data_IF_822721331717
#
_entry.id   IF_822721331717
#
_cell.length_a   1.000
_cell.length_b   1.000
_cell.length_c   1.000
_cell.angle_alpha   90.00
_cell.angle_beta   90.00
_cell.angle_gamma   90.00
#
_symmetry.space_group_name_H-M   'P 1'
#
loop_
_entity.id
_entity.type
_entity.pdbx_description
1 polymer ?
#
# COMPACT_ATOMS: atom_id res chain seq x y z
N UNK A 1 -5.32 8.81 9.08
CA UNK A 1 -6.13 10.24 8.88
C UNK A 1 -7.10 10.70 9.75
N UNK A 2 -8.39 9.69 9.88
CA UNK A 2 -9.26 9.42 11.12
C UNK A 2 -9.05 10.56 12.60
N UNK A 3 -8.04 9.70 13.13
CA UNK A 3 -7.45 10.24 14.27
C UNK A 3 -6.77 11.37 14.55
N UNK A 4 -6.52 12.04 13.69
CA UNK A 4 -6.05 13.62 12.97
C UNK A 4 -7.02 14.51 13.34
N UNK A 5 -7.84 14.30 12.66
CA UNK A 5 -9.08 14.83 12.37
C UNK A 5 -9.95 14.99 13.38
N UNK A 6 -10.26 14.07 13.91
CA UNK A 6 -11.02 13.74 15.49
C UNK A 6 -10.24 14.70 16.20
N UNK A 7 -8.59 14.77 16.89
CA UNK A 7 -8.22 15.47 17.62
C UNK A 7 -8.19 16.94 17.17
N UNK A 8 -8.09 17.43 16.02
CA UNK A 8 -8.25 18.90 15.23
C UNK A 8 -10.24 19.03 15.43
N UNK A 9 -10.72 18.53 15.12
CA UNK A 9 -11.99 18.97 15.50
C UNK A 9 -12.58 19.15 17.02
N UNK A 10 -11.83 18.40 17.73
CA UNK A 10 -12.01 18.35 19.27
C UNK A 10 -11.65 19.68 19.87
N UNK A 11 -10.77 20.13 19.22
CA UNK A 11 -9.77 21.46 19.40
C UNK A 11 -10.62 22.50 19.41
N UNK A 12 -10.79 22.54 17.97
CA UNK A 12 -11.69 23.92 16.79
C UNK A 12 -12.97 24.09 17.54
N UNK A 13 -13.13 25.29 17.61
CA UNK A 13 -14.64 25.88 17.98
C UNK A 13 -15.24 25.99 16.78
N UNK A 14 -14.53 25.87 15.40
CA UNK A 14 -14.87 25.88 13.92
C UNK A 14 -14.61 24.58 13.32
N UNK A 15 -15.64 24.42 12.03
CA UNK A 15 -15.37 22.83 11.44
C UNK A 15 -14.24 23.30 10.51
N UNK A 16 -12.98 22.14 11.22
CA UNK A 16 -11.91 21.67 9.89
C UNK A 16 -12.20 20.96 9.23
N UNK A 17 -11.63 22.41 8.10
CA UNK A 17 -11.27 21.98 6.71
C UNK A 17 -10.46 20.40 5.93
N UNK A 18 -11.29 19.51 5.38
CA UNK A 18 -10.88 17.78 5.36
C UNK A 18 -10.98 17.86 3.76
N UNK A 19 -10.20 17.15 2.96
CA UNK A 19 -10.05 16.79 1.79
C UNK A 19 -9.80 15.45 1.81
N UNK A 20 -10.60 14.91 0.66
CA UNK A 20 -10.29 13.72 0.01
C UNK A 20 -9.98 13.57 -1.37
N UNK A 21 -9.69 12.68 -2.17
CA UNK A 21 -9.82 11.96 -3.38
C UNK A 21 -10.09 10.59 -3.25
N UNK A 22 -11.46 10.57 -4.17
CA UNK A 22 -12.08 9.01 -4.08
C UNK A 22 -11.17 9.03 -6.12
N UNK A 23 -11.20 7.17 -6.31
CA UNK A 23 -11.29 6.87 -7.51
C UNK A 23 -12.71 6.06 -8.06
N UNK A 24 -13.27 6.72 -9.14
CA UNK A 24 -13.83 6.57 -10.35
C UNK A 24 -14.75 4.85 -9.82
N UNK A 25 -13.37 3.95 -9.84
CA UNK A 25 -13.54 2.81 -9.49
C UNK A 25 -13.61 2.15 -8.59
N UNK A 26 -14.73 1.56 -7.98
CA UNK A 26 -15.26 1.59 -6.83
C UNK A 26 -14.50 0.51 -5.71
N UNK A 27 -14.13 -0.62 -5.71
CA UNK A 27 -13.35 -1.06 -5.33
C UNK A 27 -11.70 -0.70 -4.84
N UNK A 28 -12.09 0.35 -5.06
CA UNK A 28 -10.47 1.18 -4.62
C UNK A 28 -10.70 2.80 -4.07
N UNK A 29 -11.93 2.95 -4.26
CA UNK A 29 -12.71 4.09 -3.78
C UNK A 29 -12.54 4.35 -2.20
N UNK A 30 -11.74 4.90 -1.42
CA UNK A 30 -12.09 5.06 -0.01
C UNK A 30 -12.72 6.30 0.72
N UNK A 31 -13.09 7.27 -0.28
CA UNK A 31 -13.66 8.69 -0.13
C UNK A 31 -14.70 7.97 0.49
N UNK A 32 -15.86 7.13 0.20
CA UNK A 32 -16.85 7.13 0.81
C UNK A 32 -16.84 7.42 2.59
N UNK A 33 -15.81 6.35 2.93
CA UNK A 33 -15.12 6.17 3.96
C UNK A 33 -15.10 7.44 4.74
N UNK A 34 -13.99 8.42 4.33
CA UNK A 34 -14.07 9.48 4.50
C UNK A 34 -15.11 10.62 4.83
N UNK A 35 -15.95 10.26 3.85
CA UNK A 35 -17.29 11.17 3.57
C UNK A 35 -18.06 11.04 4.81
N UNK A 36 -17.88 9.33 5.47
CA UNK A 36 -18.94 9.31 6.12
C UNK A 36 -18.00 9.77 7.83
N UNK A 37 -17.07 9.62 7.70
CA UNK A 37 -15.98 9.98 9.29
C UNK A 37 -16.06 11.59 9.08
N UNK A 38 -16.24 12.35 7.98
CA UNK A 38 -16.44 13.89 7.98
C UNK A 38 -17.53 14.76 8.47
N UNK A 39 -18.61 13.96 8.15
CA UNK A 39 -20.17 14.14 8.94
C UNK A 39 -20.05 13.71 10.48
N UNK A 40 -19.69 12.91 10.44
CA UNK A 40 -19.42 12.13 11.83
C UNK A 40 -19.01 13.07 12.87
N UNK A 41 -17.94 13.71 12.01
CA UNK A 41 -17.11 15.11 13.48
C UNK A 41 -17.41 16.19 13.31
N UNK A 42 -18.31 16.70 11.70
CA UNK A 42 -18.79 17.97 11.61
C UNK A 42 -17.97 18.76 11.14
N UNK A 43 -16.85 17.90 10.21
CA UNK A 43 -15.78 18.85 8.92
C UNK A 43 -16.18 19.61 7.93
N UNK A 44 -15.82 20.60 7.67
CA UNK A 44 -15.85 20.96 6.56
C UNK A 44 -15.23 20.37 5.31
N UNK A 45 -15.81 19.41 4.82
CA UNK A 45 -15.54 18.27 4.01
C UNK A 45 -15.49 18.44 2.19
N UNK A 46 -14.50 18.59 1.35
CA UNK A 46 -14.00 18.26 0.10
C UNK A 46 -13.46 17.20 -0.55
N UNK A 47 -14.73 16.87 -1.29
CA UNK A 47 -14.35 15.45 -2.43
C UNK A 47 -13.65 16.30 -3.61
N UNK A 48 -12.64 15.09 -4.25
CA UNK A 48 -12.43 15.20 -5.23
C UNK A 48 -12.39 13.59 -6.07
N UNK A 49 -13.09 13.49 -7.17
CA UNK A 49 -12.91 12.02 -7.85
C UNK A 49 -11.89 12.38 -8.47
N UNK A 50 -11.55 11.54 -9.09
CA UNK A 50 -10.47 12.01 -10.22
C UNK A 50 -10.69 10.18 -11.02
N UNK A 51 -10.62 10.27 -12.69
CA UNK A 51 -10.41 9.69 -13.82
C UNK A 51 -9.08 8.97 -14.25
N UNK A 52 -9.27 7.78 -14.51
CA UNK A 52 -7.41 7.06 -15.06
C UNK A 52 -7.27 8.75 -15.87
N UNK A 53 -7.98 9.04 -16.70
CA UNK A 53 -7.18 10.64 -17.93
C UNK A 53 -6.62 11.44 -17.02
N UNK A 54 -7.51 11.75 -15.78
CA UNK A 54 -6.87 12.63 -14.61
C UNK A 54 -5.34 12.15 -14.29
N UNK A 55 -5.37 11.16 -14.17
CA UNK A 55 -3.77 10.23 -13.28
C UNK A 55 -2.94 10.36 -14.40
N UNK A 56 -3.44 10.03 -15.66
CA UNK A 56 -2.20 10.44 -16.92
C UNK A 56 -2.01 11.26 -16.88
N UNK A 57 -2.84 12.45 -17.11
CA UNK A 57 -2.20 14.03 -17.06
C UNK A 57 -1.30 14.57 -15.95
N UNK A 58 -0.89 13.39 -14.66
CA UNK A 58 -0.23 14.09 -13.92
C UNK A 58 0.98 13.25 -14.36
N UNK A 59 1.18 12.56 -15.07
CA UNK A 59 2.67 11.78 -15.50
C UNK A 59 3.73 12.59 -15.61
N UNK A 60 3.46 13.38 -17.17
CA UNK A 60 4.28 14.24 -17.71
C UNK A 60 4.96 15.55 -16.50
N UNK A 61 3.89 15.59 -15.34
CA UNK A 61 4.45 16.82 -14.63
C UNK A 61 5.49 16.62 -13.27
N UNK A 62 5.45 14.71 -13.27
CA UNK A 62 6.36 13.93 -12.14
C UNK A 62 7.48 14.51 -11.99
N UNK A 63 8.80 14.43 -13.14
CA UNK A 63 9.72 14.93 -13.20
C UNK A 63 10.25 16.33 -12.61
N UNK A 64 9.25 17.13 -12.81
CA UNK A 64 9.41 18.47 -12.55
C UNK A 64 8.56 18.68 -10.66
N UNK A 65 7.96 17.58 -10.31
CA UNK A 65 7.40 17.87 -9.02
C UNK A 65 8.79 16.77 -7.95
N UNK A 66 9.42 15.80 -8.49
CA UNK A 66 10.00 14.83 -7.75
C UNK A 66 11.10 15.32 -8.22
N UNK A 67 12.44 15.61 -7.53
CA UNK A 67 14.44 16.23 -7.68
C UNK A 67 14.50 14.54 -8.34
N UNK A 68 14.04 13.26 -7.86
CA UNK A 68 14.50 12.49 -8.13
C UNK A 68 13.17 10.98 -9.18
N UNK A 69 13.83 10.01 -9.55
CA UNK A 69 12.86 8.79 -10.02
C UNK A 69 12.75 8.52 -8.38
N UNK A 70 10.61 8.32 -8.82
CA UNK A 70 10.22 8.19 -7.52
C UNK A 70 9.28 6.61 -7.86
N UNK A 71 9.47 5.37 -7.25
CA UNK A 71 8.50 4.36 -8.17
C UNK A 71 7.42 3.71 -7.18
N UNK A 72 6.86 5.03 -6.76
CA UNK A 72 5.51 4.81 -5.71
C UNK A 72 4.47 5.26 -6.29
N UNK A 73 3.36 4.58 -6.95
CA UNK A 73 2.16 4.99 -7.47
C UNK A 73 1.49 5.63 -6.70
N UNK A 74 1.62 5.93 -5.53
CA UNK A 74 0.68 6.71 -4.40
C UNK A 74 1.15 8.75 -4.64
N UNK A 75 2.17 8.42 -5.54
CA UNK A 75 2.29 9.89 -5.80
C UNK A 75 1.50 11.01 -6.98
N UNK A 76 0.80 9.92 -7.48
CA UNK A 76 -0.21 10.57 -8.44
C UNK A 76 -1.58 11.27 -7.52
N UNK A 77 -2.40 10.21 -6.61
CA UNK A 77 -3.01 11.04 -5.60
C UNK A 77 -2.51 11.66 -4.75
N UNK A 78 -1.23 11.95 -4.37
CA UNK A 78 -0.85 12.70 -3.22
C UNK A 78 -0.66 14.25 -3.73
N UNK A 79 -0.47 14.27 -5.28
CA UNK A 79 -0.44 15.27 -5.93
C UNK A 79 -1.51 15.81 -6.17
N UNK A 80 -2.69 15.31 -6.73
CA UNK A 80 -3.98 15.37 -6.62
C UNK A 80 -5.11 16.09 -5.77
N UNK A 81 -4.65 15.32 -4.51
CA UNK A 81 -5.22 16.07 -3.28
C UNK A 81 -4.86 17.15 -2.76
N UNK A 82 -2.88 17.39 -3.23
CA UNK A 82 -2.21 18.67 -2.43
C UNK A 82 -2.47 19.79 -3.29
N UNK A 83 -3.32 19.48 -4.48
CA UNK A 83 -3.72 20.53 -5.49
C UNK A 83 -4.98 21.38 -5.26
N UNK A 84 -5.83 20.14 -4.52
CA UNK A 84 -7.10 20.53 -4.19
C UNK A 84 -6.82 21.28 -2.73
N UNK A 85 -6.25 20.73 -1.95
CA UNK A 85 -5.97 21.14 -0.71
C UNK A 85 -5.40 22.77 -0.66
N UNK A 86 -4.32 23.06 -1.33
CA UNK A 86 -3.59 24.57 -1.77
C UNK A 86 -4.59 25.48 -2.27
N UNK A 87 -5.60 25.03 -3.00
CA UNK A 87 -6.96 26.11 -3.23
C UNK A 87 -7.45 26.76 -1.81
N UNK A 88 -7.61 25.78 -0.98
CA UNK A 88 -8.22 26.17 0.69
C UNK A 88 -7.57 26.45 1.85
N UNK A 89 -6.56 26.05 1.49
CA UNK A 89 -5.61 25.88 3.05
C UNK A 89 -3.91 26.23 2.83
N UNK A 90 -2.84 26.81 3.14
CA UNK A 90 -1.67 26.68 3.51
C UNK A 90 -1.10 25.68 3.64
N UNK A 91 -1.12 25.04 4.80
CA UNK A 91 -1.04 23.46 5.43
C UNK A 91 -1.95 22.65 5.54
N UNK A 92 -1.43 21.44 5.39
CA UNK A 92 -2.59 20.74 5.74
C UNK A 92 -1.64 19.73 6.69
N UNK A 93 -2.27 19.18 7.32
CA UNK A 93 -1.75 17.66 7.65
C UNK A 93 -2.37 16.09 7.17
N UNK A 94 -1.52 15.36 6.97
CA UNK A 94 -2.07 14.29 6.70
C UNK A 94 -1.85 12.69 7.74
N UNK A 95 -2.04 11.61 7.85
CA UNK A 95 -2.04 10.59 8.34
C UNK A 95 -1.20 9.53 7.72
N UNK A 96 -0.11 10.28 7.16
CA UNK A 96 0.73 9.09 6.38
C UNK A 96 1.91 8.89 7.58
N UNK A 97 2.77 7.62 7.80
CA UNK A 97 2.86 7.21 8.58
C UNK A 97 2.54 6.23 9.67
N UNK A 98 1.16 6.69 9.28
CA UNK A 98 0.12 6.09 10.56
C UNK A 98 0.43 4.43 10.43
N UNK A 99 0.12 3.48 9.47
CA UNK A 99 0.19 2.42 9.09
C UNK A 99 1.94 2.03 9.67
N UNK A 100 2.74 2.40 9.42
CA UNK A 100 4.35 2.01 9.86
C UNK A 100 4.23 2.13 11.04
N UNK A 101 3.60 2.62 11.64
CA UNK A 101 3.73 3.40 13.55
C UNK A 101 2.87 2.37 14.47
N UNK A 102 1.84 2.06 13.42
CA UNK A 102 0.36 1.47 14.15
C UNK A 102 0.22 0.09 13.55
N UNK A 103 1.16 -0.45 12.72
CA UNK A 103 0.66 -1.58 12.37
C UNK A 103 -0.44 -1.76 11.45
N UNK A 104 -0.78 -0.72 10.30
CA UNK A 104 -2.10 -0.96 10.05
C UNK A 104 -2.25 -1.88 8.83
N UNK A 105 -0.72 -2.07 7.65
CA UNK A 105 -0.39 -3.19 6.79
C UNK A 105 -1.04 -4.40 7.43
N UNK A 106 -1.97 -5.27 6.45
CA UNK A 106 -2.20 -6.57 6.25
C UNK A 106 -1.11 -7.51 6.36
N UNK A 107 0.02 -7.03 5.75
CA UNK A 107 1.50 -7.66 5.59
C UNK A 107 1.87 -7.34 7.09
N UNK A 108 1.54 -6.90 7.73
CA UNK A 108 2.60 -6.95 9.68
C UNK A 108 1.89 -7.99 10.40
N UNK A 109 0.65 -8.09 9.73
CA UNK A 109 -0.26 -9.56 10.78
C UNK A 109 -0.08 -10.57 9.78
N UNK A 110 -0.05 -10.54 8.78
CA UNK A 110 0.02 -12.00 7.69
C UNK A 110 1.85 -12.54 8.09
N UNK A 111 2.48 -11.54 7.97
CA UNK A 111 3.87 -11.51 8.17
C UNK A 111 4.09 -12.41 9.60
N UNK A 112 3.74 -11.65 10.59
CA UNK A 112 3.93 -12.37 12.13
C UNK A 112 3.42 -13.60 12.08
N UNK A 113 2.06 -14.38 11.33
CA UNK A 113 1.47 -15.50 11.57
C UNK A 113 2.19 -16.79 10.32
N UNK A 114 2.63 -16.22 9.27
CA UNK A 114 3.79 -16.78 8.39
C UNK A 114 4.39 -17.31 8.98
N UNK A 115 5.69 -16.30 9.80
CA UNK A 115 6.90 -16.63 10.54
C UNK A 115 6.74 -17.43 11.34
N UNK A 116 5.42 -17.67 12.33
CA UNK A 116 5.46 -18.20 13.66
C UNK A 116 4.99 -19.77 13.16
N UNK A 117 4.49 -19.94 11.43
CA UNK A 117 4.73 -21.40 11.60
C UNK A 117 5.91 -21.59 10.89
N UNK A 118 6.61 -20.93 10.03
CA UNK A 118 7.85 -21.62 9.63
C UNK A 118 8.61 -21.44 10.45
N UNK A 119 8.83 -20.68 11.21
CA UNK A 119 10.01 -20.58 12.18
C UNK A 119 10.02 -22.18 12.78
N UNK A 120 8.95 -23.28 12.81
CA UNK A 120 9.11 -24.36 13.17
C UNK A 120 9.87 -24.91 12.80
N UNK A 121 10.01 -24.83 11.27
CA UNK A 121 10.43 -25.81 10.39
C UNK A 121 12.14 -25.51 10.59
N UNK A 122 13.05 -26.61 10.60
CA UNK A 122 14.60 -25.93 10.33
C UNK A 122 14.93 -25.50 9.53
N UNK A 123 15.87 -24.63 9.22
CA UNK A 123 16.76 -23.64 8.38
C UNK A 123 16.99 -24.57 7.05
N UNK A 124 17.83 -25.55 7.13
CA UNK A 124 17.75 -26.24 6.11
C UNK A 124 16.57 -26.78 5.00
N UNK A 125 15.95 -27.13 5.99
CA UNK A 125 14.45 -27.61 5.23
C UNK A 125 13.56 -26.61 4.62
N UNK A 126 13.63 -25.43 4.74
CA UNK A 126 12.68 -23.67 4.31
C UNK A 126 13.73 -24.01 2.99
N UNK A 127 15.28 -23.79 3.43
CA UNK A 127 16.39 -23.40 2.32
C UNK A 127 15.77 -24.22 1.03
N UNK A 128 15.79 -25.81 0.90
CA UNK A 128 15.35 -26.70 -0.29
C UNK A 128 14.10 -26.57 -0.16
N UNK A 129 12.93 -25.97 0.30
CA UNK A 129 11.94 -25.63 -0.45
C UNK A 129 11.95 -24.55 -1.34
N UNK A 130 12.71 -23.42 -0.72
CA UNK A 130 12.70 -21.68 -1.38
C UNK A 130 13.65 -22.63 -2.20
N UNK A 131 14.68 -22.88 -2.54
CA UNK A 131 15.16 -23.99 -4.01
C UNK A 131 14.69 -24.14 -4.31
N UNK A 132 13.45 -25.53 -4.36
CA UNK A 132 12.35 -26.15 -5.58
C UNK A 132 11.94 -24.96 -5.82
N UNK A 133 10.95 -23.69 -5.40
CA UNK A 133 10.62 -22.76 -5.86
C UNK A 133 10.90 -22.09 -6.70
N UNK A 134 12.32 -21.74 -6.37
CA UNK A 134 13.16 -21.33 -7.77
C UNK A 134 13.35 -22.05 -8.62
N UNK A 135 13.71 -23.39 -8.99
CA UNK A 135 13.37 -24.11 -9.87
C UNK A 135 12.38 -24.29 -10.61
N UNK A 136 11.18 -24.08 -9.99
CA UNK A 136 9.95 -24.01 -10.94
C UNK A 136 9.87 -22.87 -11.73
N UNK A 137 10.70 -21.63 -11.19
CA UNK A 137 10.55 -20.64 -12.23
C UNK A 137 12.00 -20.57 -12.96
N UNK A 138 12.62 -21.01 -12.66
CA UNK A 138 13.82 -21.40 -14.11
C UNK A 138 13.39 -22.48 -15.06
N UNK A 139 12.21 -22.91 -14.77
CA UNK A 139 12.06 -24.40 -15.85
C UNK A 139 10.95 -23.59 -16.66
N UNK A 140 10.46 -22.92 -16.17
CA UNK A 140 9.36 -21.72 -17.28
C UNK A 140 7.86 -22.65 -16.71
N UNK A 141 7.61 -22.89 -15.50
CA UNK A 141 6.83 -23.13 -15.03
C UNK A 141 5.74 -21.22 -15.06
N UNK A 142 5.77 -20.15 -15.01
CA UNK A 142 5.29 -18.81 -15.21
C UNK A 142 3.72 -19.17 -15.83
N UNK A 143 4.03 -20.06 -17.59
CA UNK A 143 2.49 -20.18 -17.76
C UNK A 143 1.34 -21.06 -17.13
N UNK A 144 1.81 -21.94 -15.91
CA UNK A 144 1.04 -22.23 -15.30
C UNK A 144 0.53 -21.81 -13.88
N UNK A 145 1.60 -21.05 -13.51
CA UNK A 145 1.53 -20.28 -12.17
C UNK A 145 0.42 -19.07 -12.72
N UNK A 146 0.57 -18.61 -14.18
CA UNK A 146 -0.64 -17.58 -14.51
C UNK A 146 -1.93 -18.38 -14.69
N UNK A 147 -1.62 -19.28 -15.20
CA UNK A 147 -3.01 -19.75 -15.11
C UNK A 147 -3.55 -20.42 -13.61
N UNK A 148 -2.95 -20.75 -12.62
CA UNK A 148 -3.80 -20.45 -11.59
C UNK A 148 -3.92 -19.76 -11.10
N UNK A 149 -3.15 -18.77 -11.11
CA UNK A 149 -3.79 -17.13 -10.69
C UNK A 149 -5.19 -16.77 -11.02
N UNK A 150 -5.03 -17.09 -12.34
CA UNK A 150 -6.67 -16.50 -13.44
C UNK A 150 -7.47 -17.97 -12.93
N UNK A 151 -7.44 -19.14 -12.37
CA UNK A 151 -8.53 -19.64 -11.79
C UNK A 151 -8.62 -19.51 -10.25
N UNK A 152 -7.34 -19.23 -9.73
CA UNK A 152 -7.69 -18.68 -8.51
C UNK A 152 -8.01 -17.18 -7.65
N UNK A 153 -8.35 -16.76 -8.49
CA UNK A 153 -8.93 -15.05 -8.33
C UNK A 153 -7.58 -14.17 -8.02
N UNK A 154 -6.14 -14.98 -7.89
CA UNK A 154 -4.78 -14.00 -6.78
C UNK A 154 -4.06 -13.64 -7.96
N UNK A 155 -3.97 -12.26 -8.02
CA UNK A 155 -3.24 -11.75 -8.78
C UNK A 155 -1.93 -11.45 -8.55
N UNK A 156 -1.15 -11.56 -9.54
CA UNK A 156 0.67 -11.54 -9.16
C UNK A 156 1.18 -12.76 -8.08
N UNK A 157 0.50 -14.20 -8.45
CA UNK A 157 0.48 -15.08 -7.75
C UNK A 157 2.07 -15.33 -7.94
N UNK A 158 2.89 -15.41 -9.37
CA UNK A 158 4.13 -16.05 -9.37
C UNK A 158 5.40 -15.15 -8.86
N UNK A 159 4.96 -13.77 -8.21
CA UNK A 159 5.35 -12.45 -7.80
C UNK A 159 5.68 -13.11 -6.21
N UNK A 160 4.45 -13.43 -5.27
CA UNK A 160 4.02 -13.66 -4.38
C UNK A 160 4.55 -14.74 -4.10
N UNK A 161 4.58 -15.90 -5.08
CA UNK A 161 5.55 -17.29 -4.88
C UNK A 161 6.91 -17.17 -4.51
N UNK A 162 7.45 -15.70 -5.30
CA UNK A 162 8.98 -15.75 -5.51
C UNK A 162 9.63 -14.72 -4.63
N UNK A 163 8.48 -13.93 -3.91
CA UNK A 163 8.75 -13.61 -2.46
C UNK A 163 8.49 -14.45 -1.46
N UNK A 164 7.83 -15.22 -1.72
CA UNK A 164 7.75 -16.03 -0.41
C UNK A 164 9.16 -17.49 -0.09
N UNK A 165 9.35 -17.59 -1.76
CA UNK A 165 10.62 -18.27 -1.83
C UNK A 165 11.74 -17.73 -1.36
N UNK A 166 12.29 -16.16 -1.47
CA UNK A 166 13.06 -15.19 -0.75
C UNK A 166 13.24 -15.65 0.76
N UNK A 167 11.94 -15.20 1.22
CA UNK A 167 11.63 -15.40 2.64
C UNK A 167 11.77 -16.53 3.25
N UNK A 168 11.41 -17.54 2.89
CA UNK A 168 12.41 -18.98 2.95
C UNK A 168 13.14 -19.19 4.09
N UNK A 169 14.41 -18.08 3.34
CA UNK A 169 15.81 -18.33 3.55
C UNK A 169 16.39 -17.50 5.01
N UNK A 170 15.16 -16.51 5.52
CA UNK A 170 15.63 -15.64 6.47
C UNK A 170 15.84 -16.66 7.86
N UNK A 171 17.14 -16.15 8.49
CA UNK A 171 17.38 -16.62 9.75
C UNK A 171 16.57 -16.32 11.10
N UNK A 172 15.81 -14.88 10.64
CA UNK A 172 15.01 -14.51 11.88
C UNK A 172 13.79 -13.70 11.50
N UNK A 173 13.01 -13.62 12.82
CA UNK A 173 11.63 -12.35 12.14
C UNK A 173 12.35 -11.11 11.42
N UNK A 174 12.97 -10.82 11.37
CA UNK A 174 13.28 -9.34 10.91
C UNK A 174 13.89 -9.25 9.58
N UNK A 175 14.54 -10.11 9.36
CA UNK A 175 15.18 -10.82 8.03
C UNK A 175 14.17 -11.21 7.08
N UNK A 176 13.08 -12.13 7.64
CA UNK A 176 11.90 -12.43 6.92
C UNK A 176 10.87 -11.53 6.51
N UNK A 177 10.57 -10.02 7.32
CA UNK A 177 10.22 -8.77 7.35
C UNK A 177 10.56 -8.48 6.32
N UNK A 178 11.50 -8.09 6.14
CA UNK A 178 12.54 -7.32 5.67
C UNK A 178 12.10 -7.79 3.82
N UNK A 179 12.73 -9.37 3.72
CA UNK A 179 12.55 -10.26 2.51
C UNK A 179 11.03 -9.75 1.96
N UNK A 180 9.98 -9.74 2.86
CA UNK A 180 8.61 -9.63 2.18
C UNK A 180 8.23 -8.60 1.71
N UNK A 181 9.07 -7.12 2.17
CA UNK A 181 8.74 -6.00 2.26
C UNK A 181 9.83 -5.35 0.87
N UNK A 182 10.49 -6.08 0.70
CA UNK A 182 11.86 -5.47 -0.35
C UNK A 182 10.69 -5.27 -1.68
N UNK A 183 10.95 -4.64 -2.13
CA UNK A 183 10.34 -4.36 -3.89
C UNK A 183 11.96 -4.75 -4.71
N UNK A 184 12.93 -4.33 -4.19
CA UNK A 184 14.25 -4.81 -5.01
C UNK A 184 14.80 -6.25 -4.27
N UNK A 185 15.47 -6.94 -5.11
CA UNK A 185 16.01 -8.39 -4.59
C UNK A 185 17.60 -7.03 -4.59
N UNK A 186 18.11 -7.95 -3.05
CA UNK A 186 19.25 -7.53 -2.48
C UNK A 186 20.50 -8.08 -3.68
#
# INVERSE_FOLDING_TARGET
>A
STMIVAQMQAQSSQPVRTFSIGNEQADLDEACHAAAVAKHLGTDHTELYFSAHDALSVIPRLPHIYDEPFADSSQIPTFLVSQLARRNVTVALSGDGGDELFAGYNRHFAGVKLWSNLNKLPLPFRKSISAGLASLDALGFARLIDFISQQTGIPGLGLKLAKLGSALNARDGIEFYDLLKAHWKP
#
